data_IF_843122429511
#
_entry.id   IF_843122429511
#
_cell.length_a   1.000
_cell.length_b   1.000
_cell.length_c   1.000
_cell.angle_alpha   90.00
_cell.angle_beta   90.00
_cell.angle_gamma   90.00
#
_symmetry.space_group_name_H-M   'P 1'
#
loop_
_entity.id
_entity.type
_entity.pdbx_description
1 polymer ?
#
# COMPACT_ATOMS: atom_id res chain seq x y z
N UNK A 1 -23.30 72.89 6.13
CA UNK A 1 -23.66 71.79 6.02
C UNK A 1 -22.55 70.97 5.03
N UNK A 2 -21.89 69.92 5.88
CA UNK A 2 -20.76 69.14 5.85
C UNK A 2 -21.22 68.24 5.40
N UNK A 3 -21.24 67.58 4.08
CA UNK A 3 -21.67 65.93 3.37
C UNK A 3 -20.48 64.93 4.14
N UNK A 4 -20.58 63.90 4.71
CA UNK A 4 -19.66 62.62 5.15
C UNK A 4 -19.87 61.97 3.91
N UNK A 5 -18.77 61.55 3.24
CA UNK A 5 -19.10 60.57 2.53
C UNK A 5 -19.01 59.43 3.43
N UNK A 6 -19.21 58.21 3.61
CA UNK A 6 -18.61 56.87 4.12
C UNK A 6 -18.56 56.21 3.09
N UNK A 7 -17.51 56.02 3.04
CA UNK A 7 -16.72 54.40 1.91
C UNK A 7 -16.49 53.00 2.53
N UNK A 8 -17.43 52.29 1.91
CA UNK A 8 -18.07 51.14 2.68
C UNK A 8 -16.48 50.25 1.85
N UNK A 9 -15.52 49.71 2.97
CA UNK A 9 -14.43 48.82 2.24
C UNK A 9 -15.48 47.43 2.14
N UNK A 10 -15.88 46.64 0.92
CA UNK A 10 -16.27 45.21 0.91
C UNK A 10 -14.89 44.86 1.15
N UNK A 11 -14.29 44.56 2.09
CA UNK A 11 -13.31 43.19 2.42
C UNK A 11 -13.92 41.82 1.01
N UNK A 12 -13.29 41.92 -0.16
CA UNK A 12 -13.87 40.46 -0.41
C UNK A 12 -12.48 39.16 0.22
N UNK A 13 -13.29 38.06 0.91
CA UNK A 13 -12.59 37.48 1.43
C UNK A 13 -12.42 36.24 0.14
N UNK A 14 -11.80 35.92 -0.62
CA UNK A 14 -11.40 35.25 -1.16
C UNK A 14 -11.10 33.55 -0.46
N UNK A 15 -12.50 32.44 -0.65
CA UNK A 15 -12.32 31.47 0.69
C UNK A 15 -11.94 30.86 -1.00
N UNK A 16 -10.05 30.26 -0.59
CA UNK A 16 -9.51 29.48 -1.89
C UNK A 16 -10.16 27.56 -0.62
N UNK A 17 -10.99 27.25 -1.41
CA UNK A 17 -11.61 26.40 -1.72
C UNK A 17 -10.07 25.07 -1.64
N UNK A 18 -9.58 24.42 -0.61
CA UNK A 18 -8.64 23.97 -0.51
C UNK A 18 -9.60 22.68 -1.55
N UNK A 19 -8.41 21.99 -2.64
CA UNK A 19 -9.14 20.95 -3.41
C UNK A 19 -9.43 20.08 -2.81
N UNK A 20 -10.38 19.13 -1.98
CA UNK A 20 -10.08 18.02 -1.43
C UNK A 20 -9.67 16.56 -2.03
N UNK A 21 -8.76 15.86 -1.93
CA UNK A 21 -7.84 14.52 -2.45
C UNK A 21 -9.12 14.15 -2.93
N UNK A 22 -9.17 13.84 -4.23
CA UNK A 22 -10.02 12.66 -4.47
C UNK A 22 -9.65 11.13 -4.80
N UNK A 23 -10.43 10.89 -3.56
CA UNK A 23 -10.11 9.12 -3.07
C UNK A 23 -11.04 7.99 -3.84
N UNK A 24 -10.50 7.08 -4.71
CA UNK A 24 -11.37 6.52 -5.31
C UNK A 24 -11.09 4.51 -5.17
N UNK A 25 -12.10 4.00 -5.28
CA UNK A 25 -11.73 2.24 -5.30
C UNK A 25 -11.91 1.74 -6.34
N UNK A 26 -10.43 1.20 -7.13
CA UNK A 26 -10.18 0.65 -8.00
C UNK A 26 -10.35 -1.13 -7.79
N UNK A 27 -10.96 -1.63 -8.22
CA UNK A 27 -11.28 -3.44 -8.27
C UNK A 27 -10.56 -3.74 -9.47
N UNK A 28 -9.56 -4.41 -9.30
CA UNK A 28 -8.81 -5.38 -10.11
C UNK A 28 -8.94 -6.56 -10.13
N UNK A 29 -10.01 -7.14 -10.00
CA UNK A 29 -10.54 -8.29 -9.77
C UNK A 29 -10.03 -9.45 -8.77
N UNK A 30 -8.50 -9.30 -8.49
CA UNK A 30 -7.98 -10.00 -7.95
C UNK A 30 -7.69 -9.37 -6.58
N UNK A 31 -8.27 -7.90 -6.50
CA UNK A 31 -7.72 -6.92 -5.40
C UNK A 31 -8.08 -5.71 -5.55
N UNK A 32 -8.51 -4.75 -4.30
CA UNK A 32 -8.55 -3.80 -4.86
C UNK A 32 -7.89 -2.61 -4.10
N UNK A 33 -7.45 -1.39 -5.15
CA UNK A 33 -7.02 -0.22 -4.43
C UNK A 33 -7.92 0.66 -3.68
N UNK A 34 -7.44 1.77 -2.75
CA UNK A 34 -8.00 3.23 -2.52
C UNK A 34 -6.83 4.06 -3.14
N UNK A 35 -7.22 4.53 -4.16
CA UNK A 35 -6.47 5.43 -4.66
C UNK A 35 -6.77 7.02 -4.49
N UNK A 36 -5.71 7.35 -3.99
CA UNK A 36 -5.62 8.88 -4.35
C UNK A 36 -5.05 9.54 -5.52
N UNK A 37 -6.47 10.07 -6.27
CA UNK A 37 -6.31 10.63 -7.65
C UNK A 37 -5.01 11.88 -7.59
N UNK A 38 -4.83 12.34 -6.40
CA UNK A 38 -4.04 13.89 -6.43
C UNK A 38 -2.37 13.06 -6.33
N UNK A 39 -2.51 12.12 -5.14
CA UNK A 39 -1.03 11.44 -5.17
C UNK A 39 -0.71 10.53 -5.97
N UNK A 40 -1.41 10.63 -6.88
CA UNK A 40 -1.01 9.28 -8.05
C UNK A 40 -0.83 8.11 -7.54
N UNK A 41 -1.29 7.53 -6.51
CA UNK A 41 -0.83 6.26 -5.87
C UNK A 41 -2.11 5.65 -5.06
N UNK A 42 -2.06 4.71 -4.84
CA UNK A 42 -2.51 4.09 -3.85
C UNK A 42 -2.38 4.20 -2.49
N UNK A 43 -3.27 4.49 -1.46
CA UNK A 43 -2.96 4.43 -0.03
C UNK A 43 -3.31 3.52 0.47
N UNK A 44 -4.13 2.31 -0.04
CA UNK A 44 -4.46 1.66 0.69
C UNK A 44 -4.78 0.31 -0.30
N UNK A 45 -4.15 -0.64 0.26
CA UNK A 45 -5.13 -2.20 -0.55
C UNK A 45 -5.34 -3.30 0.05
N UNK A 46 -6.31 -4.22 -0.65
CA UNK A 46 -6.73 -5.22 0.09
C UNK A 46 -6.54 -6.41 -1.00
N UNK A 47 -6.39 -7.70 -0.53
CA UNK A 47 -6.98 -8.62 -0.92
C UNK A 47 -7.05 -10.23 -0.16
N UNK A 48 -7.62 -11.32 -0.42
CA UNK A 48 -7.84 -12.39 -0.25
C UNK A 48 -6.73 -13.12 -0.84
N UNK A 49 -6.18 -14.24 -0.39
CA UNK A 49 -5.72 -15.29 -0.85
C UNK A 49 -6.31 -16.94 -0.20
N UNK A 50 -5.97 -17.81 -1.48
CA UNK A 50 -6.99 -19.14 -0.48
C UNK A 50 -5.14 -19.76 -1.49
N UNK A 51 -5.07 -21.13 -1.21
CA UNK A 51 -4.43 -22.39 -1.42
C UNK A 51 -3.65 -21.59 -2.48
N UNK A 52 -2.24 -22.37 -2.67
CA UNK A 52 -2.10 -21.72 -3.96
C UNK A 52 -2.59 -23.03 -5.06
N UNK A 53 -2.46 -22.47 -6.67
CA UNK A 53 -2.83 -23.49 -7.53
C UNK A 53 -2.43 -22.58 -8.77
N UNK A 54 -1.96 -21.29 -8.94
CA UNK A 54 -1.50 -20.62 -9.67
C UNK A 54 0.19 -20.72 -10.30
N UNK A 55 0.08 -20.53 -11.39
CA UNK A 55 2.07 -20.51 -11.70
C UNK A 55 1.65 -19.12 -13.50
N UNK A 56 1.05 -18.42 -13.28
CA UNK A 56 0.94 -18.24 -14.42
C UNK A 56 2.43 -17.07 -14.39
N UNK A 57 2.44 -16.87 -15.50
CA UNK A 57 4.28 -16.50 -15.82
C UNK A 57 4.22 -14.78 -15.47
N UNK A 58 5.08 -14.15 -14.53
CA UNK A 58 4.86 -12.59 -14.30
C UNK A 58 5.61 -11.76 -15.42
N UNK A 59 4.62 -10.68 -15.75
CA UNK A 59 5.06 -9.77 -17.17
C UNK A 59 6.06 -9.01 -16.30
N UNK A 60 7.37 -9.20 -17.32
CA UNK A 60 8.15 -8.12 -17.52
C UNK A 60 7.98 -6.45 -17.55
N UNK A 61 7.20 -6.78 -18.36
CA UNK A 61 6.25 -5.14 -18.65
C UNK A 61 5.26 -4.39 -17.57
N UNK A 62 5.44 -3.06 -17.09
CA UNK A 62 4.80 -2.64 -16.41
C UNK A 62 4.42 -1.19 -17.76
N UNK A 63 2.70 -0.98 -16.93
CA UNK A 63 1.63 -0.01 -17.73
C UNK A 63 1.48 0.55 -17.47
N UNK A 64 1.04 1.98 -17.67
CA UNK A 64 0.47 3.11 -17.13
C UNK A 64 -1.37 2.28 -17.21
N UNK A 65 -2.03 2.76 -16.16
CA UNK A 65 -3.19 2.43 -15.82
C UNK A 65 -4.11 3.32 -16.55
N UNK A 66 -4.94 2.59 -17.49
CA UNK A 66 -5.40 3.63 -18.53
C UNK A 66 -7.30 3.16 -17.80
N UNK A 67 -7.55 2.28 -16.83
CA UNK A 67 -8.62 2.07 -16.09
C UNK A 67 -8.68 3.02 -15.04
N UNK A 68 -8.01 4.25 -14.87
CA UNK A 68 -8.72 5.13 -14.10
C UNK A 68 -9.66 5.94 -14.37
N UNK A 69 -10.86 6.37 -13.58
CA UNK A 69 -11.78 7.44 -13.73
C UNK A 69 -11.20 8.45 -14.32
N UNK A 70 -12.70 8.91 -15.19
CA UNK A 70 -12.11 10.41 -15.87
C UNK A 70 -11.83 11.44 -14.83
N UNK A 71 -10.92 12.36 -14.47
CA UNK A 71 -10.33 12.89 -13.70
C UNK A 71 -9.30 12.82 -12.74
N UNK A 72 -9.23 11.59 -12.94
CA UNK A 72 -8.17 10.95 -12.22
C UNK A 72 -6.87 11.24 -12.21
N UNK A 73 -5.63 11.30 -11.88
CA UNK A 73 -4.83 11.16 -12.44
C UNK A 73 -3.69 10.16 -12.03
N UNK A 74 -3.08 9.57 -12.84
CA UNK A 74 -2.35 8.47 -12.81
C UNK A 74 -0.96 8.98 -13.04
N UNK A 75 0.59 8.15 -12.49
CA UNK A 75 1.28 8.38 -13.07
C UNK A 75 2.04 8.62 -14.46
N UNK A 76 2.68 9.14 -14.56
CA UNK A 76 3.10 9.59 -16.06
C UNK A 76 4.24 8.85 -16.76
N UNK A 77 4.90 7.92 -16.53
CA UNK A 77 6.22 6.99 -16.70
C UNK A 77 5.92 5.46 -15.89
N UNK A 78 6.07 4.49 -17.23
CA UNK A 78 6.27 3.16 -16.62
C UNK A 78 8.59 2.41 -16.46
N UNK A 79 8.88 4.02 -16.44
CA UNK A 79 10.15 3.86 -16.91
C UNK A 79 10.75 3.30 -14.89
N UNK A 80 11.90 2.20 -14.97
CA UNK A 80 12.51 2.40 -13.76
C UNK A 80 12.67 3.83 -12.61
N UNK A 81 12.08 3.38 -11.72
CA UNK A 81 13.08 4.58 -10.64
C UNK A 81 14.44 4.80 -10.62
N UNK A 82 14.95 3.95 -10.56
CA UNK A 82 16.58 3.92 -10.93
C UNK A 82 17.13 4.46 -11.64
N UNK A 83 16.37 4.91 -12.89
CA UNK A 83 16.85 5.69 -14.43
C UNK A 83 17.04 7.13 -13.85
N UNK A 84 16.16 7.21 -12.74
CA UNK A 84 16.12 9.05 -11.80
C UNK A 84 16.62 9.11 -10.79
N UNK A 85 16.58 7.89 -9.57
CA UNK A 85 17.16 7.67 -8.42
C UNK A 85 18.06 6.15 -8.20
N UNK A 86 18.91 6.26 -8.67
CA UNK A 86 19.50 4.62 -8.33
C UNK A 86 19.19 4.36 -6.83
N UNK A 87 18.67 3.27 -6.44
CA UNK A 87 18.86 2.45 -5.17
C UNK A 87 17.40 2.19 -5.02
N UNK A 88 16.37 2.55 -6.11
CA UNK A 88 14.84 2.56 -6.06
C UNK A 88 14.14 1.46 -7.17
N UNK A 89 13.60 0.52 -6.71
CA UNK A 89 12.96 -0.52 -7.22
C UNK A 89 11.24 0.01 -7.52
N UNK A 90 10.29 -0.25 -9.14
CA UNK A 90 9.46 -0.55 -9.26
C UNK A 90 8.96 -1.23 -8.03
N UNK A 91 8.14 -0.89 -7.09
CA UNK A 91 8.12 -1.77 -5.49
C UNK A 91 6.66 -1.87 -5.95
N UNK A 92 5.96 -2.89 -5.49
CA UNK A 92 4.56 -3.71 -5.80
C UNK A 92 4.11 -3.24 -4.34
N UNK A 93 2.50 -2.60 -4.27
CA UNK A 93 1.66 -2.98 -3.39
C UNK A 93 1.15 -4.24 -3.14
N UNK A 94 0.58 -4.86 -3.85
CA UNK A 94 -0.22 -5.92 -4.12
C UNK A 94 1.17 -6.71 -4.80
N UNK A 95 1.24 -7.90 -4.48
CA UNK A 95 2.50 -8.63 -4.52
C UNK A 95 2.12 -9.52 -5.95
N UNK A 96 2.89 -9.78 -7.00
CA UNK A 96 2.66 -9.95 -8.00
C UNK A 96 2.53 -11.19 -7.90
N UNK A 97 3.30 -11.79 -7.16
CA UNK A 97 2.96 -13.62 -7.30
C UNK A 97 1.86 -14.39 -6.34
N UNK A 98 1.32 -13.68 -5.65
CA UNK A 98 -0.08 -13.43 -4.94
C UNK A 98 -1.14 -13.52 -5.93
N UNK A 99 -1.19 -12.80 -7.31
CA UNK A 99 -1.99 -12.93 -8.33
C UNK A 99 -1.45 -13.83 -9.09
N UNK A 100 -1.03 -14.77 -9.42
CA UNK A 100 -0.41 -15.34 -10.13
C UNK A 100 -1.28 -16.71 -10.80
N UNK A 101 -2.23 -17.35 -9.78
CA UNK A 101 -3.51 -18.03 -10.02
C UNK A 101 -4.50 -17.57 -11.21
N UNK A 102 -4.05 -16.44 -11.62
CA UNK A 102 -5.23 -16.01 -12.97
C UNK A 102 -4.34 -15.32 -13.41
N UNK A 103 -3.94 -15.37 -15.07
CA UNK A 103 -3.15 -14.70 -15.84
C UNK A 103 -3.48 -13.37 -15.95
N UNK A 104 -4.96 -12.83 -15.96
CA UNK A 104 -5.12 -11.56 -16.43
C UNK A 104 -4.61 -10.85 -14.47
N UNK A 105 -5.39 -11.25 -13.39
CA UNK A 105 -4.80 -10.65 -12.39
C UNK A 105 -3.27 -10.21 -12.24
N UNK A 106 -2.01 -11.29 -12.41
CA UNK A 106 -1.01 -11.00 -11.92
C UNK A 106 -0.45 -9.92 -13.31
N UNK A 107 -0.80 -9.78 -14.45
CA UNK A 107 -0.65 -8.39 -15.36
C UNK A 107 -1.33 -7.45 -14.99
N UNK A 108 -2.35 -6.99 -14.34
CA UNK A 108 -2.85 -5.94 -13.72
C UNK A 108 -2.05 -5.41 -12.17
N UNK A 109 -1.33 -6.12 -11.40
CA UNK A 109 -0.14 -6.03 -10.69
C UNK A 109 0.88 -5.55 -11.08
N UNK A 110 1.69 -5.25 -12.54
CA UNK A 110 2.28 -4.04 -13.35
C UNK A 110 1.59 -3.30 -13.70
N UNK A 111 0.25 -2.64 -12.85
CA UNK A 111 -0.18 -1.35 -13.43
C UNK A 111 0.49 -0.64 -12.45
N UNK A 112 0.52 0.62 -12.83
CA UNK A 112 1.38 1.70 -12.69
C UNK A 112 0.52 2.28 -11.22
N UNK A 113 -0.61 2.10 -11.11
CA UNK A 113 -1.33 2.76 -9.61
C UNK A 113 -1.36 1.64 -8.64
N UNK A 114 -0.81 0.38 -8.86
CA UNK A 114 0.06 -0.60 -7.90
C UNK A 114 1.55 -0.63 -7.65
N UNK A 115 2.04 0.46 -8.31
CA UNK A 115 3.46 0.40 -8.13
C UNK A 115 4.24 1.93 -7.60
N UNK A 116 4.99 1.51 -6.55
CA UNK A 116 5.05 2.63 -5.80
C UNK A 116 7.37 2.57 -5.86
N UNK A 117 7.68 3.83 -5.42
CA UNK A 117 8.54 3.76 -5.20
C UNK A 117 9.43 3.26 -3.80
N UNK A 118 10.28 2.25 -4.30
CA UNK A 118 10.35 1.52 -2.93
C UNK A 118 12.45 1.73 -2.92
N UNK A 119 12.71 1.44 -1.80
CA UNK A 119 14.28 1.60 -1.51
C UNK A 119 14.57 -0.33 -1.91
N UNK A 120 15.11 -0.14 -2.78
CA UNK A 120 15.76 -1.55 -3.39
C UNK A 120 16.37 -2.29 -2.07
N UNK A 121 17.05 -1.91 -1.35
CA UNK A 121 17.24 -2.75 0.35
C UNK A 121 16.09 -3.37 1.34
N UNK A 122 15.24 -1.97 0.99
CA UNK A 122 14.10 -2.73 1.56
C UNK A 122 12.98 -3.69 1.25
N UNK A 123 12.81 -2.85 -0.94
CA UNK A 123 11.99 -3.94 -1.35
C UNK A 123 12.44 -5.31 -1.48
N UNK A 124 13.82 -5.64 -1.36
CA UNK A 124 14.38 -6.83 -2.00
C UNK A 124 14.81 -7.79 -0.70
N UNK A 125 14.54 -7.11 0.19
CA UNK A 125 15.04 -7.65 1.56
C UNK A 125 13.96 -7.80 2.42
N UNK A 126 13.39 -6.73 3.71
CA UNK A 126 12.58 -7.15 4.61
C UNK A 126 10.90 -7.39 4.18
N UNK A 127 10.57 -6.53 3.09
CA UNK A 127 8.99 -6.42 2.53
C UNK A 127 9.13 -7.81 1.94
N UNK A 128 9.59 -8.13 1.46
CA UNK A 128 9.56 -9.81 0.79
C UNK A 128 9.16 -11.05 2.03
N UNK A 129 9.70 -10.44 2.93
CA UNK A 129 9.97 -11.57 4.11
C UNK A 129 8.41 -11.57 4.98
N UNK A 130 8.14 -10.21 4.87
CA UNK A 130 6.30 -9.93 4.95
C UNK A 130 5.72 -10.46 4.18
N UNK A 131 5.72 -10.78 2.68
CA UNK A 131 5.23 -10.89 1.74
C UNK A 131 5.21 -12.62 1.58
N UNK A 132 5.97 -13.19 1.95
CA UNK A 132 6.65 -14.72 2.32
C UNK A 132 5.39 -15.07 3.64
N UNK A 133 5.02 -14.65 4.84
CA UNK A 133 4.41 -14.71 5.48
C UNK A 133 2.94 -14.95 4.88
N UNK A 134 2.56 -14.28 4.10
CA UNK A 134 1.12 -14.28 3.66
C UNK A 134 1.18 -15.71 2.17
N UNK A 135 2.00 -15.77 1.37
CA UNK A 135 2.43 -16.63 0.63
C UNK A 135 2.55 -18.12 1.52
N UNK A 136 3.30 -18.16 2.33
CA UNK A 136 3.64 -19.56 3.06
C UNK A 136 2.14 -19.70 3.68
N UNK A 137 0.89 -19.19 4.54
CA UNK A 137 0.37 -18.98 5.15
C UNK A 137 -1.23 -20.07 4.72
N UNK A 138 -1.01 -19.07 2.98
CA UNK A 138 -2.08 -19.06 1.98
C UNK A 138 -2.55 -20.80 2.13
N UNK A 139 -1.56 -21.76 2.14
CA UNK A 139 -1.82 -22.92 2.05
C UNK A 139 -2.48 -23.88 3.31
N UNK A 140 -2.68 -23.20 4.23
CA UNK A 140 -2.84 -23.67 5.40
C UNK A 140 -4.24 -23.21 5.53
N UNK A 141 -4.46 -22.18 5.37
CA UNK A 141 -5.79 -21.29 5.36
C UNK A 141 -6.19 -20.04 5.03
N UNK A 142 -7.27 -19.87 4.40
CA UNK A 142 -7.20 -18.53 3.55
C UNK A 142 -6.56 -17.25 4.02
N UNK A 143 -6.75 -16.40 3.68
CA UNK A 143 -5.17 -15.40 4.41
C UNK A 143 -5.73 -14.12 4.17
N UNK A 144 -6.27 -12.75 4.80
CA UNK A 144 -6.56 -11.71 4.27
C UNK A 144 -5.54 -10.74 4.44
N UNK A 145 -5.01 -10.29 3.61
CA UNK A 145 -4.22 -9.10 3.35
C UNK A 145 -4.58 -7.74 3.02
N UNK A 146 -4.30 -6.92 4.18
CA UNK A 146 -4.35 -5.12 4.11
C UNK A 146 -3.02 -4.77 4.08
N UNK A 147 -2.41 -3.73 3.33
CA UNK A 147 -1.67 -2.90 3.55
C UNK A 147 -1.86 -1.31 2.47
N UNK A 148 -0.73 -0.66 2.77
CA UNK A 148 -0.51 0.89 2.49
C UNK A 148 1.00 1.51 2.73
N UNK A 149 0.43 2.54 2.30
CA UNK A 149 1.75 3.86 2.17
C UNK A 149 1.19 4.94 3.15
N UNK A 150 2.35 5.29 3.71
CA UNK A 150 2.42 6.78 4.60
C UNK A 150 2.85 7.62 3.89
N UNK A 151 3.08 8.41 3.44
CA UNK A 151 3.55 10.09 3.01
C UNK A 151 3.84 10.71 4.37
N UNK A 152 5.07 11.12 4.07
CA UNK A 152 5.62 12.01 5.67
C UNK A 152 6.61 13.30 4.99
N UNK A 153 7.47 12.88 4.73
CA UNK A 153 9.18 13.41 4.37
C UNK A 153 8.60 14.24 2.72
N UNK A 154 8.82 14.86 2.52
CA UNK A 154 9.26 15.52 0.97
C UNK A 154 10.52 15.74 0.56
N UNK A 155 11.35 15.65 1.31
CA UNK A 155 12.81 15.87 0.71
C UNK A 155 13.12 14.24 0.10
N UNK A 156 12.36 13.59 0.42
CA UNK A 156 12.37 11.86 -0.60
C UNK A 156 11.79 12.01 -1.94
N UNK A 157 11.15 13.22 -1.97
CA UNK A 157 9.78 13.03 -3.29
C UNK A 157 10.49 13.10 -4.38
N UNK A 158 11.70 12.25 -4.89
CA UNK A 158 12.43 11.98 -6.15
C UNK A 158 11.79 12.12 -7.84
N UNK A 159 10.22 11.72 -7.61
CA UNK A 159 10.33 11.40 -8.30
C UNK A 159 8.44 12.53 -9.08
N UNK A 160 8.96 13.22 -8.11
CA UNK A 160 7.28 13.84 -9.16
C UNK A 160 7.74 14.58 -10.56
N UNK A 161 8.66 15.12 -10.43
CA UNK A 161 8.97 15.60 -12.36
C UNK A 161 8.98 13.99 -13.48
N UNK A 162 9.09 13.10 -12.69
CA UNK A 162 9.44 12.39 -14.03
C UNK A 162 8.52 11.17 -13.98
N UNK A 163 7.77 10.75 -12.63
CA UNK A 163 6.43 10.01 -12.63
C UNK A 163 5.34 10.30 -12.04
N UNK A 164 5.29 11.43 -11.80
CA UNK A 164 4.35 12.76 -10.73
C UNK A 164 3.72 12.10 -9.52
N UNK A 165 4.64 11.04 -9.07
CA UNK A 165 4.32 10.47 -7.67
C UNK A 165 5.65 11.18 -6.62
N UNK A 166 4.78 10.72 -5.53
CA UNK A 166 5.27 10.80 -3.96
C UNK A 166 6.00 9.34 -3.67
N UNK A 167 7.10 10.05 -2.62
CA UNK A 167 7.60 8.69 -2.23
C UNK A 167 7.96 8.38 -1.01
N UNK A 168 6.54 7.19 -0.93
CA UNK A 168 6.76 6.83 0.82
C UNK A 168 7.51 6.61 1.94
N UNK A 169 7.05 7.51 2.91
CA UNK A 169 8.03 7.04 3.77
C UNK A 169 8.08 5.73 4.87
N UNK A 170 6.32 5.24 4.96
CA UNK A 170 6.78 4.20 5.84
C UNK A 170 5.46 3.19 4.62
N UNK A 171 5.90 1.92 4.78
CA UNK A 171 4.81 0.68 4.36
C UNK A 171 4.30 0.16 5.60
N UNK A 172 2.75 -0.17 5.22
CA UNK A 172 2.27 -1.15 6.14
C UNK A 172 1.40 -2.38 5.53
N UNK A 173 1.69 -3.59 6.15
CA UNK A 173 0.97 -4.61 5.73
C UNK A 173 0.63 -5.54 7.41
N UNK A 174 -0.70 -6.19 6.92
CA UNK A 174 -1.38 -6.68 8.17
C UNK A 174 -1.79 -8.02 7.13
N UNK A 175 -1.89 -9.30 8.00
CA UNK A 175 -1.85 -10.24 7.81
C UNK A 175 -3.27 -11.21 8.38
N UNK A 176 -4.34 -11.13 8.21
CA UNK A 176 -4.84 -12.14 9.20
C UNK A 176 -5.89 -13.10 8.37
N UNK A 177 -5.83 -14.08 9.12
CA UNK A 177 -6.13 -15.83 9.02
C UNK A 177 -6.59 -16.68 10.04
N UNK A 178 -6.58 -17.81 10.16
CA UNK A 178 -7.59 -18.88 11.34
C UNK A 178 -6.69 -19.54 11.58
N UNK A 179 -5.97 -19.60 12.71
CA UNK A 179 -5.03 -20.71 13.39
C UNK A 179 -5.86 -21.91 13.49
N UNK A 180 -4.92 -22.56 12.94
CA UNK A 180 -5.64 -24.22 12.35
C UNK A 180 -6.01 -25.19 13.39
N UNK A 181 -4.98 -24.49 14.39
CA UNK A 181 -5.33 -25.52 15.78
C UNK A 181 -6.72 -25.37 16.46
N UNK A 182 -7.08 -23.82 16.75
CA UNK A 182 -7.74 -23.38 17.35
C UNK A 182 -9.36 -23.15 16.88
N UNK A 183 -9.20 -22.94 15.84
CA UNK A 183 -10.39 -22.21 14.69
C UNK A 183 -10.30 -20.48 15.25
N UNK A 184 -9.55 -19.75 15.99
CA UNK A 184 -9.39 -18.91 16.26
C UNK A 184 -8.86 -17.83 14.55
N UNK A 185 -9.87 -16.18 15.09
CA UNK A 185 -8.42 -15.74 13.75
C UNK A 185 -7.51 -14.65 14.70
N UNK A 186 -6.68 -14.97 13.63
CA UNK A 186 -4.95 -14.24 14.25
C UNK A 186 -4.52 -13.30 13.57
N UNK A 187 -3.98 -12.29 13.83
CA UNK A 187 -3.41 -11.27 12.67
C UNK A 187 -2.05 -10.95 13.05
N UNK A 188 -1.52 -10.58 12.63
CA UNK A 188 0.02 -9.48 12.66
C UNK A 188 0.23 -8.32 11.91
N UNK A 189 0.65 -7.75 12.06
CA UNK A 189 0.95 -6.25 11.38
C UNK A 189 2.60 -5.86 11.79
N UNK A 190 2.70 -5.12 10.36
CA UNK A 190 3.82 -4.15 10.60
C UNK A 190 3.74 -3.33 10.12
N UNK A 191 4.60 -1.71 10.25
CA UNK A 191 4.93 -0.76 9.73
C UNK A 191 6.30 -0.59 9.56
N UNK A 192 6.83 -0.18 8.25
CA UNK A 192 7.96 -0.31 8.05
C UNK A 192 8.72 0.63 7.23
N UNK A 193 9.44 1.66 7.68
CA UNK A 193 10.47 2.53 7.01
C UNK A 193 10.75 1.98 5.33
N UNK A 194 10.37 3.12 4.49
CA UNK A 194 11.45 3.00 3.36
C UNK A 194 12.50 3.05 3.19
N UNK A 195 13.39 2.42 3.32
CA UNK A 195 15.23 3.16 3.58
C UNK A 195 15.76 1.62 3.84
N UNK A 196 16.81 2.11 3.84
CA UNK A 196 18.45 0.58 4.23
C UNK A 196 18.47 0.78 5.48
N UNK A 197 19.72 -0.63 5.66
CA UNK A 197 19.83 -0.92 7.26
C UNK A 197 19.14 -1.20 7.95
N UNK A 198 17.95 -1.31 7.56
CA UNK A 198 16.95 -2.03 8.91
C UNK A 198 17.21 -3.32 9.66
N UNK A 199 16.51 -3.15 10.39
CA UNK A 199 16.47 -4.70 11.59
C UNK A 199 15.85 -5.79 10.79
N UNK A 200 15.29 -7.07 11.97
CA UNK A 200 14.83 -7.94 11.78
C UNK A 200 13.28 -7.08 11.48
N UNK A 201 12.09 -8.21 10.66
CA UNK A 201 11.11 -8.13 10.43
C UNK A 201 9.89 -8.06 12.01
N UNK A 202 10.65 -8.53 12.71
CA UNK A 202 10.54 -8.88 14.29
C UNK A 202 10.10 -6.96 15.14
N UNK A 203 11.01 -6.40 14.17
CA UNK A 203 11.64 -4.85 15.25
C UNK A 203 10.37 -3.95 14.66
N UNK A 204 9.55 -4.26 13.64
CA UNK A 204 8.74 -3.78 13.16
C UNK A 204 6.91 -4.25 13.48
N UNK A 205 7.17 -5.23 14.33
CA UNK A 205 5.64 -5.50 14.59
C UNK A 205 4.78 -4.40 15.28
N UNK A 206 3.89 -4.28 14.82
CA UNK A 206 2.87 -3.14 15.64
C UNK A 206 1.26 -4.28 15.51
N UNK A 207 0.40 -3.46 16.85
CA UNK A 207 -1.25 -4.35 16.74
C UNK A 207 -2.14 -3.70 15.39
N UNK A 208 -2.93 -3.79 14.86
CA UNK A 208 -4.03 -3.51 13.91
C UNK A 208 -4.70 -2.12 14.79
N UNK A 209 -4.70 -2.55 16.56
CA UNK A 209 -5.11 -0.85 16.91
C UNK A 209 -4.01 0.26 16.66
N UNK A 210 -2.72 -0.13 17.14
CA UNK A 210 -1.37 0.80 16.68
C UNK A 210 -1.40 1.23 15.64
N UNK A 211 -1.70 0.88 14.16
CA UNK A 211 -1.97 1.29 13.24
C UNK A 211 -2.97 2.00 12.99
N UNK A 212 -3.98 1.90 13.43
CA UNK A 212 -5.32 2.61 13.33
C UNK A 212 -5.25 3.98 14.20
N UNK A 213 -4.28 4.02 15.25
CA UNK A 213 -4.02 4.93 16.26
C UNK A 213 -2.91 5.99 15.80
N UNK A 214 -1.79 5.29 14.75
CA UNK A 214 -0.98 6.39 14.15
C UNK A 214 -1.01 6.66 12.82
N UNK A 215 -2.18 5.62 11.80
CA UNK A 215 -2.75 7.16 10.71
C UNK A 215 -3.94 6.81 10.36
N UNK A 216 -4.46 6.58 11.31
CA UNK A 216 -6.16 6.65 11.51
C UNK A 216 -6.89 5.32 11.19
N UNK A 217 -8.02 5.18 11.61
CA UNK A 217 -8.36 4.06 11.22
C UNK A 217 -9.24 4.01 10.29
N UNK A 218 -9.79 4.91 9.33
CA UNK A 218 -10.45 4.99 8.24
C UNK A 218 -9.13 4.87 6.89
N UNK A 219 -7.79 4.80 7.67
CA UNK A 219 -6.99 4.88 6.50
C UNK A 219 -7.07 3.11 7.00
N UNK A 220 -6.73 2.61 7.63
CA UNK A 220 -6.16 1.60 8.18
C UNK A 220 -7.42 0.47 7.33
N UNK A 221 -8.91 1.06 7.68
CA UNK A 221 -9.71 0.38 6.86
C UNK A 221 -10.12 -1.51 7.14
N UNK A 222 -9.80 -2.01 8.39
CA UNK A 222 -9.69 -3.31 8.81
C UNK A 222 -11.20 -3.12 9.44
N UNK A 223 -11.79 -4.00 9.20
CA UNK A 223 -12.89 -4.90 9.94
C UNK A 223 -12.63 -5.94 10.51
N UNK A 224 -12.39 -6.10 12.46
CA UNK A 224 -11.84 -7.39 12.60
C UNK A 224 -12.41 -6.76 14.44
N UNK A 225 -12.57 -8.11 15.33
CA UNK A 225 -12.73 -8.03 16.32
C UNK A 225 -11.84 -7.10 17.67
N UNK A 226 -12.36 -6.62 18.57
CA UNK A 226 -11.40 -5.96 18.97
C UNK A 226 -10.14 -6.62 19.94
N UNK A 227 -10.77 -8.59 19.74
CA UNK A 227 -9.64 -8.98 20.03
C UNK A 227 -8.34 -9.42 19.34
N UNK A 228 -8.81 -9.39 17.86
CA UNK A 228 -7.89 -9.12 16.76
C UNK A 228 -7.26 -7.98 16.56
N UNK A 229 -7.78 -7.20 16.92
CA UNK A 229 -7.45 -5.86 16.77
C UNK A 229 -6.42 -5.61 17.36
N UNK A 230 -6.12 -5.68 18.78
CA UNK A 230 -5.33 -5.98 20.11
C UNK A 230 -4.03 -6.84 19.98
N UNK A 231 -4.05 -7.92 18.88
CA UNK A 231 -3.14 -8.61 18.84
C UNK A 231 -1.54 -8.33 18.31
N UNK A 232 -0.42 -8.51 19.32
CA UNK A 232 0.49 -8.14 19.31
C UNK A 232 1.42 -9.36 19.24
N UNK A 233 1.69 -10.19 18.11
CA UNK A 233 2.26 -10.79 18.11
C UNK A 233 4.15 -10.56 18.79
N UNK A 234 4.65 -11.33 19.53
CA UNK A 234 6.02 -11.13 19.68
C UNK A 234 7.42 -11.23 18.90
N UNK A 235 6.97 -12.18 17.89
CA UNK A 235 7.61 -12.33 16.84
C UNK A 235 6.49 -12.41 15.41
N UNK A 236 7.29 -12.54 14.63
CA UNK A 236 6.84 -12.82 12.91
C UNK A 236 6.66 -14.41 12.99
N UNK A 237 5.57 -15.11 12.49
CA UNK A 237 4.90 -16.35 12.56
C UNK A 237 6.06 -16.86 11.66
N UNK A 238 6.36 -17.89 12.00
CA UNK A 238 7.22 -18.83 11.42
C UNK A 238 6.96 -19.37 9.76
N UNK A 239 7.73 -19.26 9.41
CA UNK A 239 7.33 -19.99 8.18
C UNK A 239 7.31 -21.87 7.69
N UNK A 240 6.07 -22.35 7.74
CA UNK A 240 5.94 -23.74 7.34
C UNK A 240 7.40 -24.44 6.33
N UNK A 241 7.46 -25.65 6.71
CA UNK A 241 9.03 -26.12 6.19
C UNK A 241 8.50 -26.65 4.61
N UNK A 242 7.25 -26.42 4.52
CA UNK A 242 6.96 -26.94 3.21
C UNK A 242 6.40 -25.95 2.29
N UNK A 243 6.48 -24.79 2.56
CA UNK A 243 5.91 -23.28 1.79
C UNK A 243 7.23 -23.25 0.67
N UNK A 244 5.69 -22.87 -0.39
CA UNK A 244 6.72 -22.88 -1.71
C UNK A 244 6.47 -21.13 -1.92
N UNK A 245 7.76 -20.96 -2.41
CA UNK A 245 7.51 -19.39 -2.41
C UNK A 245 7.89 -18.73 -3.68
N UNK A 246 7.54 -19.98 -5.04
CA UNK A 246 7.55 -19.45 -6.10
C UNK A 246 6.44 -18.95 -6.80
#
# INVERSE_FOLDING_TARGET
>A
MRFRIFLALFLLTTFSAAAQAQVVTLNKGGYTLTYDCTAHTATRYEYSLNADTGSAARPSDFNLDTTLPSGCGGQTSTKSYASVRSGYDRGHLVTSNHMDYNATYIVRANLMSNIVPQVSGFNQGIWVQAENVAECYRDIKPVKVYGGVVFGDTSNDYFLSSHGIRTPEYFWKTIITTDPSTGAEKAISWIIPNETGLGSLDDYIVSIADLEELIGASNVGITASSTVKNMLPTSTWALPSNCDLS
#
